data_IF_514895636927
#
_entry.id   IF_514895636927
#
_cell.length_a   1.000
_cell.length_b   1.000
_cell.length_c   1.000
_cell.angle_alpha   90.00
_cell.angle_beta   90.00
_cell.angle_gamma   90.00
#
_symmetry.space_group_name_H-M   'P 1'
#
loop_
_entity.id
_entity.type
_entity.pdbx_description
1 polymer ?
#
# COMPACT_ATOMS: atom_id res chain seq x y z
N UNK A 1 18.00 23.19 13.29
CA UNK A 1 18.54 21.88 14.89
C UNK A 1 18.71 20.52 13.59
N UNK A 2 19.64 19.88 14.28
CA UNK A 2 19.60 18.62 14.24
C UNK A 2 18.86 17.18 14.36
N UNK A 3 18.30 16.64 12.83
CA UNK A 3 17.92 15.31 13.30
C UNK A 3 16.68 14.88 14.36
N UNK A 4 15.62 14.02 13.53
CA UNK A 4 15.48 13.00 14.27
C UNK A 4 14.25 12.04 13.14
N UNK A 5 15.06 11.42 12.18
CA UNK A 5 14.07 10.64 11.51
C UNK A 5 14.63 9.65 11.13
N UNK A 6 15.98 8.85 11.73
CA UNK A 6 16.78 7.85 12.31
C UNK A 6 17.20 7.14 13.01
N UNK A 7 15.68 7.04 13.57
CA UNK A 7 15.17 6.03 15.36
C UNK A 7 14.92 4.94 14.66
N UNK A 8 15.55 4.05 14.66
CA UNK A 8 15.17 2.64 15.00
C UNK A 8 14.43 2.05 13.05
N UNK A 9 15.61 1.85 12.26
CA UNK A 9 15.59 0.35 11.73
C UNK A 9 16.26 -0.40 12.95
N UNK A 10 15.65 -1.05 13.58
CA UNK A 10 16.31 -2.16 14.57
C UNK A 10 16.43 -3.09 13.71
N UNK A 11 17.80 -3.77 13.63
CA UNK A 11 18.06 -4.98 12.43
C UNK A 11 17.28 -5.87 12.76
N UNK A 12 16.39 -6.72 11.90
CA UNK A 12 15.29 -7.56 12.53
C UNK A 12 15.82 -8.29 13.14
N UNK A 13 15.30 -8.87 14.23
CA UNK A 13 15.77 -9.35 15.87
C UNK A 13 16.57 -10.97 15.23
N UNK A 14 17.93 -11.15 15.80
CA UNK A 14 18.29 -12.02 15.09
C UNK A 14 17.05 -13.98 15.80
N UNK A 15 16.39 -13.46 16.72
CA UNK A 15 15.24 -14.41 16.70
C UNK A 15 14.42 -15.13 15.69
N UNK A 16 14.44 -14.19 14.96
CA UNK A 16 13.49 -14.10 13.05
C UNK A 16 14.47 -14.58 12.47
N UNK A 17 15.40 -14.67 12.54
CA UNK A 17 16.23 -15.53 11.17
C UNK A 17 16.96 -16.77 11.87
N UNK A 18 17.11 -16.81 13.25
CA UNK A 18 17.22 -18.21 13.68
C UNK A 18 15.71 -19.05 13.75
N UNK A 19 14.17 -18.61 13.81
CA UNK A 19 12.90 -19.14 13.69
C UNK A 19 12.82 -19.54 12.13
N UNK A 20 13.34 -18.40 11.42
CA UNK A 20 13.38 -18.96 9.86
C UNK A 20 14.36 -20.03 9.74
N UNK A 21 15.38 -19.97 10.08
CA UNK A 21 16.60 -21.29 10.08
C UNK A 21 15.83 -22.59 10.47
N UNK A 22 15.08 -22.62 11.42
CA UNK A 22 15.08 -24.23 11.97
C UNK A 22 13.27 -24.17 11.63
N UNK A 23 12.56 -23.06 10.95
CA UNK A 23 11.36 -23.56 10.14
C UNK A 23 12.15 -24.14 8.84
N UNK A 24 13.23 -23.83 8.38
CA UNK A 24 13.66 -24.28 7.11
C UNK A 24 14.52 -26.10 7.35
N UNK A 25 14.75 -25.99 8.62
CA UNK A 25 15.56 -27.44 8.83
C UNK A 25 14.35 -28.23 8.85
N UNK A 26 13.20 -27.57 9.79
CA UNK A 26 12.25 -29.05 9.77
C UNK A 26 11.85 -28.94 8.68
N UNK A 27 11.68 -28.18 7.89
CA UNK A 27 10.71 -28.66 6.62
C UNK A 27 11.47 -28.09 5.26
N UNK A 28 12.35 -28.89 5.19
CA UNK A 28 13.41 -29.18 4.22
C UNK A 28 12.47 -29.36 2.61
N UNK A 29 11.70 -29.34 2.55
CA UNK A 29 11.27 -29.50 1.44
C UNK A 29 9.84 -28.31 1.39
N UNK A 30 9.85 -27.70 2.24
CA UNK A 30 8.77 -26.87 1.98
C UNK A 30 9.74 -25.29 1.62
N UNK A 31 9.91 -24.47 0.29
CA UNK A 31 10.51 -23.74 0.28
C UNK A 31 9.95 -22.61 0.97
N UNK A 32 10.90 -21.43 1.85
CA UNK A 32 10.30 -21.07 3.24
C UNK A 32 9.62 -19.52 2.52
N UNK A 33 9.91 -19.58 1.54
CA UNK A 33 8.66 -18.42 0.65
C UNK A 33 7.85 -18.71 0.35
N UNK A 34 6.49 -19.97 0.63
CA UNK A 34 5.49 -20.34 0.58
C UNK A 34 4.86 -20.26 2.35
N UNK A 35 5.76 -20.16 3.08
CA UNK A 35 4.66 -19.73 4.30
C UNK A 35 4.95 -18.41 4.72
N UNK A 36 5.52 -17.75 4.11
CA UNK A 36 5.84 -16.05 4.31
C UNK A 36 4.96 -15.66 2.68
N UNK A 37 3.96 -14.88 3.17
CA UNK A 37 3.80 -14.29 1.78
C UNK A 37 4.66 -13.12 1.01
N UNK A 38 5.20 -13.27 0.25
CA UNK A 38 5.71 -12.71 -0.68
C UNK A 38 5.16 -10.92 -0.56
N UNK A 39 5.81 -9.76 -0.21
CA UNK A 39 5.67 -8.24 0.05
C UNK A 39 4.81 -8.43 -2.07
N UNK A 40 5.41 -9.03 -3.08
CA UNK A 40 4.40 -8.92 -4.40
C UNK A 40 3.14 -9.59 -4.44
N UNK A 41 2.79 -10.82 -3.37
CA UNK A 41 2.18 -11.46 -3.05
C UNK A 41 0.95 -10.81 -2.26
N UNK A 42 1.29 -10.28 -1.04
CA UNK A 42 1.04 -9.64 0.06
C UNK A 42 -0.18 -8.33 -1.26
N UNK A 43 0.63 -7.13 -1.87
CA UNK A 43 0.82 -6.26 -2.61
C UNK A 43 -0.58 -6.74 -3.96
N UNK A 44 -0.28 -8.01 -4.85
CA UNK A 44 -1.39 -8.12 -5.57
C UNK A 44 -2.53 -8.60 -4.77
N UNK A 45 -2.57 -9.33 -3.46
CA UNK A 45 -3.54 -9.98 -2.65
C UNK A 45 -4.82 -8.14 -2.55
N UNK A 46 -3.75 -7.61 -1.93
CA UNK A 46 -4.46 -5.76 -1.61
C UNK A 46 -5.29 -5.21 -2.53
N UNK A 47 -3.84 -5.14 -3.89
CA UNK A 47 -4.65 -4.70 -4.96
C UNK A 47 -6.00 -5.13 -5.88
N UNK A 48 -5.95 -6.87 -5.55
CA UNK A 48 -7.05 -7.55 -6.39
C UNK A 48 -8.47 -7.33 -5.36
N UNK A 49 -8.08 -7.09 -3.61
CA UNK A 49 -9.13 -7.13 -3.25
C UNK A 49 -9.95 -5.48 -2.73
N UNK A 50 -8.41 -4.85 -3.64
CA UNK A 50 -9.51 -2.76 -3.42
C UNK A 50 -9.67 -3.07 -4.78
N UNK A 51 -9.75 -3.61 -5.85
CA UNK A 51 -10.18 -3.69 -7.36
C UNK A 51 -11.76 -3.82 -7.69
N UNK A 52 -11.79 -5.36 -6.76
CA UNK A 52 -13.68 -5.72 -6.39
C UNK A 52 -13.83 -4.58 -5.44
N UNK A 53 -13.62 -4.23 -4.31
CA UNK A 53 -14.36 -3.26 -3.32
C UNK A 53 -15.05 -1.75 -3.97
N UNK A 54 -13.47 -1.07 -4.52
CA UNK A 54 -13.67 0.24 -4.99
C UNK A 54 -13.33 0.36 -6.35
N UNK A 55 -14.38 1.32 -7.16
CA UNK A 55 -14.72 1.95 -8.27
C UNK A 55 -12.71 1.99 -9.04
N UNK A 56 -12.61 1.68 -10.15
CA UNK A 56 -11.31 1.71 -10.95
C UNK A 56 -10.91 3.29 -10.78
N UNK A 57 -9.99 4.18 -10.87
CA UNK A 57 -9.35 5.46 -10.91
C UNK A 57 -9.71 5.76 -11.62
N UNK A 58 -10.66 6.88 -12.23
CA UNK A 58 -10.53 7.80 -12.99
C UNK A 58 -9.47 8.09 -14.39
N UNK A 59 -9.77 7.79 -15.30
CA UNK A 59 -8.74 8.29 -16.27
C UNK A 59 -8.94 9.68 -16.51
N UNK A 60 -10.26 10.33 -16.60
CA UNK A 60 -10.56 11.70 -17.18
C UNK A 60 -11.32 12.08 -16.14
N UNK A 61 -11.36 13.16 -16.56
CA UNK A 61 -11.83 14.72 -15.34
C UNK A 61 -13.34 14.13 -15.37
N UNK A 62 -14.03 13.43 -16.86
CA UNK A 62 -15.62 12.90 -16.76
C UNK A 62 -15.86 12.20 -15.73
N UNK A 63 -14.84 10.99 -15.57
CA UNK A 63 -15.06 10.04 -14.87
C UNK A 63 -15.04 10.55 -13.20
N UNK A 64 -14.80 11.42 -12.94
CA UNK A 64 -14.53 11.80 -11.40
C UNK A 64 -16.17 12.76 -10.94
N UNK A 65 -17.09 11.56 -10.44
CA UNK A 65 -17.68 12.09 -10.48
C UNK A 65 -17.72 12.21 -9.10
N UNK A 66 -18.06 14.01 -9.04
CA UNK A 66 -18.06 14.69 -7.49
C UNK A 66 -19.74 15.27 -6.77
N UNK A 67 -19.88 14.51 -5.91
CA UNK A 67 -21.51 15.11 -5.55
C UNK A 67 -21.25 16.87 -5.38
N UNK A 68 -22.51 17.27 -5.59
CA UNK A 68 -23.18 18.60 -5.49
C UNK A 68 -22.18 19.80 -4.55
N UNK A 69 -21.86 18.80 -2.92
CA UNK A 69 -21.77 19.68 -2.10
C UNK A 69 -20.70 19.74 -2.11
N UNK A 70 -19.56 19.03 -3.04
CA UNK A 70 -18.39 19.07 -3.24
C UNK A 70 -17.37 19.72 -4.35
N UNK A 71 -18.53 20.04 -5.42
CA UNK A 71 -17.99 20.64 -6.37
C UNK A 71 -17.18 22.00 -6.23
N UNK A 72 -17.96 22.71 -5.01
CA UNK A 72 -17.63 24.40 -4.89
C UNK A 72 -16.98 24.82 -3.68
N UNK A 73 -16.09 24.95 -3.56
CA UNK A 73 -15.58 25.40 -2.53
C UNK A 73 -16.31 26.30 -1.14
N UNK A 74 -16.11 26.81 -0.42
CA UNK A 74 -16.70 27.88 0.56
C UNK A 74 -17.42 29.31 0.01
N UNK A 75 -16.31 29.33 -1.16
CA UNK A 75 -16.34 30.96 -1.53
C UNK A 75 -17.14 30.67 -3.01
N UNK A 76 -17.85 29.47 -3.17
CA UNK A 76 -18.33 29.10 -4.51
C UNK A 76 -17.10 29.01 -5.73
N UNK A 77 -16.40 28.87 -5.52
CA UNK A 77 -14.83 28.43 -6.29
C UNK A 77 -15.03 27.40 -6.80
N UNK A 78 -14.50 26.70 -8.12
CA UNK A 78 -14.46 25.03 -8.33
C UNK A 78 -13.54 24.29 -7.08
N UNK A 79 -14.14 23.09 -6.80
CA UNK A 79 -13.00 22.76 -5.69
C UNK A 79 -11.74 22.16 -6.44
N UNK A 80 -11.96 21.49 -7.70
CA UNK A 80 -10.92 21.26 -8.50
C UNK A 80 -10.85 22.34 -9.63
N UNK A 81 -9.26 22.33 -9.29
CA UNK A 81 -8.06 23.06 -10.10
C UNK A 81 -7.77 22.19 -11.26
N UNK A 82 -7.98 21.83 -12.64
CA UNK A 82 -7.16 21.31 -13.21
C UNK A 82 -6.33 22.37 -14.17
N UNK A 83 -4.94 21.74 -14.36
CA UNK A 83 -3.85 22.82 -15.12
C UNK A 83 -4.39 22.31 -16.47
N UNK A 84 -4.62 22.95 -17.14
CA UNK A 84 -4.70 22.85 -18.94
C UNK A 84 -2.94 22.49 -19.04
N UNK A 85 -2.76 21.22 -19.35
CA UNK A 85 -1.46 21.18 -19.86
C UNK A 85 -1.22 21.21 -21.37
#
# INVERSE_FOLDING_TARGET
MKKRAREETTPIPKIYTQEIVKARISHPGIATGLFFATFETIDASLYRRRSKNYPSLPKSLADLVLPDVWRLAKHGEPFLIVDEL
#
